data_IF_515326834954
#
_entry.id   IF_515326834954
#
_cell.length_a   1.000
_cell.length_b   1.000
_cell.length_c   1.000
_cell.angle_alpha   90.00
_cell.angle_beta   90.00
_cell.angle_gamma   90.00
#
_symmetry.space_group_name_H-M   'P 1'
#
loop_
_entity.id
_entity.type
_entity.pdbx_description
1 polymer ?
#
# COMPACT_ATOMS: atom_id res chain seq x y z
N UNK A 1 18.40 -3.97 31.79
CA UNK A 1 18.36 -4.54 32.32
C UNK A 1 19.37 -4.65 34.14
N UNK A 2 18.36 -4.52 35.03
CA UNK A 2 19.10 -4.40 36.72
C UNK A 2 19.53 -5.64 36.88
N UNK A 3 21.01 -5.88 37.05
CA UNK A 3 21.59 -7.10 37.19
C UNK A 3 22.30 -6.55 38.59
N UNK A 4 21.14 -6.58 39.84
CA UNK A 4 21.83 -6.25 41.09
C UNK A 4 20.41 -6.55 41.87
N UNK A 5 20.44 -7.89 42.24
CA UNK A 5 19.64 -8.10 43.64
C UNK A 5 20.23 -7.90 44.68
N UNK A 6 21.40 -7.29 44.74
CA UNK A 6 22.43 -7.20 46.03
C UNK A 6 22.39 -5.47 46.17
N UNK A 7 21.88 -4.88 45.53
CA UNK A 7 21.72 -3.12 45.65
C UNK A 7 20.38 -3.22 46.64
N UNK A 8 19.32 -3.66 46.17
CA UNK A 8 17.78 -3.71 46.53
C UNK A 8 17.90 -4.50 48.41
N UNK A 9 18.56 -4.49 48.70
CA UNK A 9 18.59 -5.11 49.79
C UNK A 9 19.25 -3.89 51.01
N UNK A 10 19.84 -2.79 50.61
CA UNK A 10 20.55 -1.80 51.47
C UNK A 10 19.51 -0.76 51.17
N UNK A 11 18.61 -0.95 50.83
CA UNK A 11 17.47 0.66 50.62
C UNK A 11 16.54 0.12 52.37
N UNK A 12 16.19 1.50 52.64
CA UNK A 12 15.23 1.57 53.36
C UNK A 12 13.79 0.92 52.87
N UNK A 13 12.55 0.72 53.61
CA UNK A 13 11.36 0.30 52.83
C UNK A 13 10.47 1.28 52.27
N UNK A 14 11.04 2.60 52.46
CA UNK A 14 9.93 3.26 51.79
C UNK A 14 10.57 3.36 50.28
N UNK A 15 12.18 3.51 50.34
CA UNK A 15 13.23 3.59 48.86
C UNK A 15 12.73 2.41 48.09
N UNK A 16 13.07 1.23 48.90
CA UNK A 16 12.62 -0.09 47.94
C UNK A 16 10.83 -0.25 47.20
N UNK A 17 10.10 0.44 47.87
CA UNK A 17 8.83 0.27 47.34
C UNK A 17 8.88 1.43 45.90
N UNK A 18 9.17 2.43 46.22
CA UNK A 18 9.26 3.34 45.32
C UNK A 18 9.82 2.71 44.08
N UNK A 19 11.28 2.36 44.73
CA UNK A 19 11.71 2.37 43.19
C UNK A 19 11.22 0.54 42.74
N UNK A 20 10.59 -0.06 43.27
CA UNK A 20 9.51 -1.78 43.05
C UNK A 20 8.72 -0.93 42.00
N UNK A 21 7.93 0.25 42.68
CA UNK A 21 6.99 1.01 42.06
C UNK A 21 7.35 1.39 40.59
N UNK A 22 8.26 2.15 40.56
CA UNK A 22 9.08 2.87 38.77
C UNK A 22 9.21 1.64 38.27
N UNK A 23 10.06 0.45 38.52
CA UNK A 23 10.02 -1.11 37.67
C UNK A 23 8.70 -1.70 37.62
N UNK A 24 7.55 -1.17 38.16
CA UNK A 24 6.30 -1.68 37.27
C UNK A 24 6.02 -1.18 36.35
N UNK A 25 5.97 0.08 36.44
CA UNK A 25 5.46 1.14 36.02
C UNK A 25 6.48 0.85 34.59
N UNK A 26 7.37 1.01 34.90
CA UNK A 26 8.07 0.62 33.32
C UNK A 26 8.17 -0.78 32.87
N UNK A 27 7.89 -1.66 33.31
CA UNK A 27 7.15 -3.17 32.69
C UNK A 27 6.43 -3.74 31.84
N UNK A 28 6.83 -4.41 30.67
CA UNK A 28 5.87 -4.17 29.46
C UNK A 28 4.64 -5.01 29.64
N UNK A 29 4.79 -5.68 31.41
CA UNK A 29 3.62 -6.27 31.50
C UNK A 29 2.65 -5.50 32.41
N UNK A 30 2.67 -4.24 32.03
CA UNK A 30 2.22 -3.14 33.27
C UNK A 30 1.23 -2.37 32.16
N UNK A 31 1.59 -2.45 30.47
CA UNK A 31 1.53 -2.02 29.44
C UNK A 31 -0.12 -2.82 29.19
N UNK A 32 -1.06 -1.43 28.73
CA UNK A 32 -2.66 -2.10 27.70
C UNK A 32 -2.02 -3.31 26.73
N UNK A 33 -2.76 -4.81 26.70
CA UNK A 33 -2.56 -5.66 25.91
C UNK A 33 -2.55 -4.99 24.47
N UNK A 34 -3.37 -4.11 23.64
CA UNK A 34 -3.83 -3.45 22.78
C UNK A 34 -2.91 -2.55 22.59
N UNK A 35 -1.96 -2.04 23.30
CA UNK A 35 -0.83 -0.79 23.34
C UNK A 35 0.67 -1.91 23.04
N UNK A 36 0.65 -2.98 23.35
CA UNK A 36 1.72 -3.76 23.41
C UNK A 36 2.10 -4.21 22.43
N UNK A 37 2.77 -3.65 21.76
CA UNK A 37 3.14 -4.22 20.04
C UNK A 37 4.28 -4.83 19.68
N UNK A 38 4.94 -5.37 20.91
CA UNK A 38 5.60 -6.56 20.60
C UNK A 38 4.92 -7.77 20.74
N UNK A 39 3.88 -8.07 22.15
CA UNK A 39 2.72 -8.75 22.02
C UNK A 39 2.07 -8.84 20.47
N UNK A 40 1.45 -8.03 20.11
CA UNK A 40 0.93 -7.63 18.95
C UNK A 40 1.61 -8.39 17.75
N UNK A 41 2.64 -7.99 17.59
CA UNK A 41 4.01 -8.59 16.23
C UNK A 41 4.00 -10.34 16.94
N UNK A 42 3.70 -10.71 17.67
CA UNK A 42 4.15 -12.00 18.10
C UNK A 42 3.44 -13.40 17.41
N UNK A 43 4.03 -14.59 17.58
CA UNK A 43 3.67 -15.58 16.54
C UNK A 43 1.93 -15.84 17.00
N UNK A 44 2.10 -16.08 18.56
CA UNK A 44 0.51 -16.46 19.04
C UNK A 44 -0.45 -15.65 18.98
N UNK A 45 -0.34 -14.04 18.28
CA UNK A 45 -1.37 -13.33 17.91
C UNK A 45 -1.13 -12.73 16.27
N UNK A 46 -1.11 -13.77 15.88
CA UNK A 46 -1.14 -13.91 14.02
C UNK A 46 -2.78 -14.07 13.83
N UNK A 47 -3.70 -14.59 14.38
CA UNK A 47 -5.05 -14.57 14.51
C UNK A 47 -5.45 -13.05 14.96
N UNK A 48 -5.16 -12.70 15.44
CA UNK A 48 -5.43 -11.11 16.26
C UNK A 48 -5.05 -10.20 14.83
N UNK A 49 -3.75 -10.23 14.75
CA UNK A 49 -3.50 -9.28 13.43
C UNK A 49 -4.24 -9.70 12.02
N UNK A 50 -4.64 -11.15 11.33
CA UNK A 50 -5.37 -11.47 10.58
C UNK A 50 -6.84 -10.91 10.61
N UNK A 51 -7.45 -10.77 12.04
CA UNK A 51 -8.63 -10.02 11.99
C UNK A 51 -8.92 -8.75 11.59
N UNK A 52 -7.80 -7.62 12.40
CA UNK A 52 -7.35 -6.57 11.95
C UNK A 52 -7.57 -6.04 10.87
N UNK A 53 -6.60 -6.90 10.12
CA UNK A 53 -6.52 -6.57 8.55
C UNK A 53 -7.88 -6.93 7.71
N UNK A 54 -8.49 -7.87 7.82
CA UNK A 54 -10.16 -7.48 7.87
C UNK A 54 -11.26 -6.62 7.76
N UNK A 55 -10.86 -6.49 9.55
CA UNK A 55 -11.96 -5.69 9.84
C UNK A 55 -11.87 -4.28 9.65
N UNK A 56 -10.26 -4.00 9.26
CA UNK A 56 -10.26 -2.41 9.41
C UNK A 56 -10.50 -1.98 8.06
N UNK A 57 -10.52 -2.30 7.00
CA UNK A 57 -11.41 -1.91 5.72
C UNK A 57 -12.43 -1.78 5.63
N UNK A 58 -12.75 -2.72 6.01
CA UNK A 58 -14.25 -3.09 5.86
C UNK A 58 -15.19 -1.56 6.92
N UNK A 59 -14.67 -1.65 8.45
CA UNK A 59 -15.40 -0.73 8.79
C UNK A 59 -14.96 1.18 7.99
N UNK A 60 -14.01 1.33 7.68
CA UNK A 60 -13.58 2.62 6.72
C UNK A 60 -14.26 2.49 5.23
N UNK A 61 -14.57 1.32 4.83
CA UNK A 61 -15.31 1.47 3.47
C UNK A 61 -16.86 1.48 3.71
N UNK A 62 -17.17 0.86 5.03
CA UNK A 62 -18.57 1.45 5.14
C UNK A 62 -19.30 3.17 5.99
N UNK A 63 -18.28 3.32 6.86
CA UNK A 63 -17.79 5.13 7.10
C UNK A 63 -17.90 5.82 5.69
N UNK A 64 -16.94 5.56 5.15
CA UNK A 64 -16.96 6.42 3.54
C UNK A 64 -18.54 6.06 2.86
N UNK A 65 -19.52 5.14 2.78
CA UNK A 65 -20.39 4.76 2.32
C UNK A 65 -20.50 4.60 0.82
N UNK A 66 -19.23 3.45 0.98
CA UNK A 66 -18.69 3.08 -0.65
C UNK A 66 -19.84 1.42 -0.78
N UNK A 67 -20.84 1.57 -1.66
CA UNK A 67 -21.66 1.40 -2.64
C UNK A 67 -21.13 -0.31 -2.79
N UNK A 68 -20.62 -0.42 -4.02
CA UNK A 68 -20.10 -1.13 -4.79
C UNK A 68 -18.78 -0.84 -5.33
N UNK A 69 -18.02 -1.73 -6.26
CA UNK A 69 -16.47 -2.06 -6.08
C UNK A 69 -15.90 -2.19 -7.48
N UNK A 70 -15.47 -1.68 -8.47
CA UNK A 70 -14.92 -2.25 -9.69
C UNK A 70 -13.55 -2.12 -9.73
N UNK A 71 -13.18 -3.54 -9.92
CA UNK A 71 -11.82 -3.84 -9.48
C UNK A 71 -11.48 -3.92 -11.15
N UNK A 72 -9.82 -3.74 -11.08
CA UNK A 72 -9.28 -3.15 -12.10
C UNK A 72 -7.66 -3.68 -11.85
N UNK A 73 -7.48 -5.00 -12.42
CA UNK A 73 -5.77 -6.03 -12.17
C UNK A 73 -5.37 -5.07 -13.69
N UNK A 74 -4.36 -5.55 -13.29
CA UNK A 74 -3.21 -5.44 -14.81
C UNK A 74 -2.09 -5.02 -14.48
N UNK A 75 -0.58 -5.40 -15.14
CA UNK A 75 0.73 -5.37 -15.15
C UNK A 75 1.40 -3.63 -14.52
N UNK A 76 2.24 -3.83 -13.51
CA UNK A 76 2.69 -3.08 -13.09
C UNK A 76 3.78 -1.92 -13.71
N UNK A 77 3.90 -2.42 -14.84
CA UNK A 77 5.45 -2.14 -15.99
C UNK A 77 4.82 -1.15 -17.19
N UNK A 78 3.48 -1.63 -17.34
CA UNK A 78 3.06 -0.74 -18.73
C UNK A 78 2.99 0.79 -18.19
N UNK A 79 3.59 1.50 -18.45
CA UNK A 79 3.70 3.53 -18.36
C UNK A 79 2.70 3.88 -19.02
N UNK A 80 2.29 5.33 -18.98
CA UNK A 80 2.21 6.31 -20.30
C UNK A 80 2.66 6.17 -21.10
N UNK A 81 2.36 6.45 -22.17
CA UNK A 81 2.97 6.52 -23.50
C UNK A 81 4.19 7.78 -23.19
N UNK A 82 3.77 8.83 -22.82
CA UNK A 82 5.05 10.20 -23.05
C UNK A 82 5.91 9.96 -21.95
N UNK A 83 5.90 9.22 -20.52
CA UNK A 83 6.95 8.39 -19.73
C UNK A 83 7.81 7.21 -20.64
N UNK A 84 7.11 6.49 -21.36
CA UNK A 84 7.90 5.40 -22.18
C UNK A 84 8.97 6.21 -23.36
N UNK A 85 8.10 7.45 -24.02
CA UNK A 85 8.86 8.58 -25.23
C UNK A 85 9.38 8.92 -24.12
N UNK A 86 9.67 9.64 -23.39
CA UNK A 86 10.70 10.27 -22.51
C UNK A 86 11.87 9.24 -22.29
N UNK A 87 11.80 8.20 -21.73
CA UNK A 87 12.51 6.81 -21.31
C UNK A 87 13.21 6.70 -22.79
N UNK A 88 12.80 5.97 -23.55
CA UNK A 88 13.41 6.02 -25.35
C UNK A 88 14.53 7.00 -25.59
N UNK A 89 14.06 8.60 -25.80
CA UNK A 89 14.97 9.64 -26.36
C UNK A 89 16.37 9.70 -25.39
N UNK A 90 16.01 9.54 -23.81
CA UNK A 90 17.05 9.39 -23.37
C UNK A 90 18.08 7.93 -23.50
N UNK A 91 17.81 6.74 -23.40
CA UNK A 91 18.35 5.85 -23.98
C UNK A 91 18.72 6.09 -25.93
N UNK A 92 18.23 6.49 -26.06
CA UNK A 92 18.81 6.55 -28.22
C UNK A 92 19.83 7.51 -27.80
N UNK A 93 19.54 8.61 -26.75
CA UNK A 93 20.73 9.76 -26.91
C UNK A 93 22.60 8.69 -26.12
N UNK A 94 21.95 8.18 -25.49
CA UNK A 94 23.18 7.04 -24.95
C UNK A 94 23.85 6.12 -25.63
N UNK A 95 22.62 5.75 -26.52
CA UNK A 95 23.25 4.97 -27.84
C UNK A 95 24.14 5.72 -29.00
N UNK A 96 23.59 6.63 -28.91
CA UNK A 96 24.96 8.03 -30.11
C UNK A 96 25.88 7.97 -29.07
N UNK A 97 26.03 7.51 -27.60
CA UNK A 97 27.37 8.19 -27.65
C UNK A 97 28.08 6.56 -27.71
N UNK A 98 27.24 5.75 -26.95
CA UNK A 98 28.11 3.91 -26.64
C UNK A 98 27.28 3.27 -28.41
N UNK A 99 27.60 3.16 -29.69
CA UNK A 99 26.78 2.57 -30.28
C UNK A 99 27.15 0.55 -29.86
N UNK A 100 27.52 0.60 -29.70
CA UNK A 100 28.23 -1.03 -29.46
C UNK A 100 28.09 -1.67 -27.95
N UNK A 101 27.25 -0.85 -27.10
CA UNK A 101 26.54 -0.97 -26.00
C UNK A 101 25.53 -1.96 -26.16
N UNK A 102 25.87 -3.61 -25.80
CA UNK A 102 24.58 -4.56 -25.99
C UNK A 102 23.35 -4.03 -24.80
N UNK A 103 23.82 -3.83 -23.92
CA UNK A 103 22.93 -3.56 -22.70
C UNK A 103 22.09 -2.62 -23.02
N UNK A 104 22.79 -1.12 -24.04
CA UNK A 104 21.88 -0.23 -23.91
C UNK A 104 20.94 -0.65 -25.02
N UNK A 105 21.07 -1.19 -25.91
CA UNK A 105 20.28 -2.38 -27.20
C UNK A 105 19.23 -2.98 -26.57
N UNK A 106 19.71 -3.56 -25.65
CA UNK A 106 18.69 -4.61 -25.36
C UNK A 106 17.36 -3.61 -24.31
N UNK A 107 17.98 -2.96 -23.80
CA UNK A 107 17.10 -1.60 -22.61
C UNK A 107 16.40 -1.17 -23.82
N UNK A 108 16.73 -0.60 -24.67
CA UNK A 108 15.96 0.28 -25.94
C UNK A 108 15.14 -0.51 -26.53
N UNK A 109 15.05 -1.97 -27.13
CA UNK A 109 14.00 -2.70 -27.43
C UNK A 109 13.18 -3.08 -26.41
N UNK A 110 13.38 -3.40 -24.69
CA UNK A 110 12.36 -3.34 -24.12
C UNK A 110 11.44 -1.92 -23.75
N UNK A 111 12.07 -0.95 -24.23
CA UNK A 111 11.11 0.38 -23.96
C UNK A 111 10.32 0.86 -25.20
N UNK A 112 10.85 0.23 -26.51
CA UNK A 112 9.93 0.25 -27.67
C UNK A 112 8.93 -0.95 -27.31
N UNK A 113 8.86 -1.87 -26.97
CA UNK A 113 7.95 -3.09 -26.53
C UNK A 113 6.64 -2.17 -25.51
N UNK A 114 7.58 -1.71 -24.49
CA UNK A 114 6.80 -1.33 -23.33
C UNK A 114 5.97 0.28 -24.06
N UNK A 115 6.41 0.91 -25.18
CA UNK A 115 5.68 2.02 -25.71
C UNK A 115 4.46 1.37 -26.72
N UNK A 116 4.80 0.44 -26.74
CA UNK A 116 3.47 -0.02 -27.87
C UNK A 116 2.58 -1.17 -27.71
N UNK A 117 2.42 -1.64 -25.91
CA UNK A 117 1.83 -1.53 -24.93
C UNK A 117 1.04 -0.47 -23.80
N UNK A 118 1.93 0.85 -24.50
CA UNK A 118 1.22 2.22 -23.63
C UNK A 118 -0.12 2.33 -23.30
N UNK A 119 -0.61 2.01 -24.99
CA UNK A 119 -2.00 1.97 -25.21
C UNK A 119 -2.94 1.32 -23.81
N UNK A 120 -2.45 0.38 -23.51
CA UNK A 120 -3.52 0.07 -22.04
C UNK A 120 -3.36 0.50 -21.27
N UNK A 121 -2.35 1.42 -20.85
CA UNK A 121 -2.38 2.73 -19.89
C UNK A 121 -3.62 3.58 -19.67
N UNK A 122 -3.64 3.95 -21.24
CA UNK A 122 -4.81 4.84 -21.40
C UNK A 122 -6.11 4.29 -21.76
N UNK A 123 -6.05 2.91 -21.78
CA UNK A 123 -7.23 2.25 -22.31
C UNK A 123 -8.15 2.32 -20.76
N UNK A 124 -6.95 1.80 -19.93
CA UNK A 124 -7.49 1.52 -18.69
C UNK A 124 -7.69 3.10 -17.40
N UNK A 125 -7.51 4.04 -17.83
CA UNK A 125 -7.77 5.53 -17.44
C UNK A 125 -8.69 5.74 -17.76
N UNK A 126 -8.91 5.94 -18.99
CA UNK A 126 -10.08 5.92 -19.79
C UNK A 126 -11.31 5.98 -19.40
N UNK A 127 -11.14 3.89 -19.41
CA UNK A 127 -12.46 3.06 -18.84
C UNK A 127 -12.47 3.81 -16.99
N UNK A 128 -11.85 3.70 -16.55
CA UNK A 128 -11.79 3.77 -15.08
C UNK A 128 -12.50 5.62 -15.03
N UNK A 129 -12.22 6.40 -15.76
CA UNK A 129 -12.74 8.18 -15.50
C UNK A 129 -14.17 7.54 -16.24
N UNK A 130 -14.44 7.05 -17.26
CA UNK A 130 -15.91 6.65 -17.51
C UNK A 130 -16.67 6.00 -16.93
N UNK A 131 -16.23 4.85 -15.94
CA UNK A 131 -16.74 4.30 -15.03
C UNK A 131 -17.16 5.31 -13.95
N UNK A 132 -15.94 6.22 -13.29
CA UNK A 132 -16.71 7.05 -12.55
C UNK A 132 -17.89 8.58 -12.84
N UNK A 133 -17.65 8.48 -13.72
CA UNK A 133 -18.57 9.73 -14.03
C UNK A 133 -19.88 9.16 -14.53
N UNK A 134 -20.02 7.88 -14.62
CA UNK A 134 -21.61 7.01 -15.74
C UNK A 134 -21.91 6.87 -14.03
N UNK A 135 -21.16 6.96 -12.74
CA UNK A 135 -22.09 6.43 -11.37
C UNK A 135 -22.97 7.48 -11.21
N UNK A 136 -23.98 7.01 -10.86
CA UNK A 136 -25.57 7.19 -10.82
C UNK A 136 -25.83 7.89 -9.24
N UNK A 137 -24.55 8.24 -8.68
CA UNK A 137 -24.52 8.76 -7.52
C UNK A 137 -23.97 9.94 -7.19
N UNK A 138 -24.29 10.92 -6.90
CA UNK A 138 -23.49 12.20 -6.71
C UNK A 138 -22.67 12.37 -5.86
N UNK A 139 -22.43 11.00 -5.47
CA UNK A 139 -21.42 10.91 -4.12
C UNK A 139 -19.99 10.42 -5.02
N UNK A 140 -20.36 9.72 -5.67
CA UNK A 140 -19.15 8.41 -6.57
C UNK A 140 -18.69 7.55 -5.46
N UNK A 141 -19.98 6.95 -4.60
CA UNK A 141 -19.97 5.78 -3.96
C UNK A 141 -20.38 4.72 -4.43
N UNK A 142 -20.64 4.10 -5.61
CA UNK A 142 -21.05 2.94 -6.21
C UNK A 142 -20.07 2.86 -7.62
N UNK A 143 -19.57 1.73 -7.99
CA UNK A 143 -18.90 1.51 -8.93
C UNK A 143 -17.23 1.86 -8.40
N UNK A 144 -17.37 1.98 -7.82
CA UNK A 144 -15.63 2.87 -7.01
C UNK A 144 -14.47 1.98 -6.99
N UNK A 145 -13.57 2.98 -8.09
CA UNK A 145 -12.29 1.21 -8.68
C UNK A 145 -11.26 1.15 -7.88
N UNK A 146 -11.26 -0.08 -7.46
CA UNK A 146 -10.13 -0.83 -6.52
C UNK A 146 -9.33 -1.60 -7.08
N UNK A 147 -8.22 -1.12 -7.03
CA UNK A 147 -6.71 -1.67 -7.82
C UNK A 147 -5.73 -2.35 -6.65
N UNK A 148 -4.66 -2.68 -7.09
CA UNK A 148 -3.60 -3.25 -5.86
C UNK A 148 -2.93 -2.08 -5.78
N UNK A 149 -3.06 -1.12 -6.22
CA UNK A 149 -2.68 0.51 -5.60
C UNK A 149 -1.50 0.97 -6.20
N UNK A 150 -0.36 -0.39 -6.50
CA UNK A 150 0.57 -0.12 -7.33
C UNK A 150 1.12 0.95 -8.67
N UNK A 151 2.24 0.78 -9.55
CA UNK A 151 2.07 1.17 -10.68
C UNK A 151 1.29 0.76 -11.57
N UNK A 152 1.36 1.39 -13.13
CA UNK A 152 1.16 1.04 -14.25
C UNK A 152 -0.38 0.80 -14.38
N UNK A 153 -0.62 -0.07 -14.48
CA UNK A 153 -2.36 0.06 -15.22
C UNK A 153 -3.58 0.11 -13.97
N UNK A 154 -2.81 -0.65 -13.08
CA UNK A 154 -3.61 -0.31 -11.48
C UNK A 154 -3.11 1.79 -11.17
N UNK A 155 -2.20 2.01 -11.83
CA UNK A 155 -1.59 3.91 -11.29
C UNK A 155 -2.95 4.10 -12.67
N UNK A 156 -3.00 3.87 -13.50
CA UNK A 156 -3.52 4.75 -14.62
C UNK A 156 -5.55 4.72 -14.39
N UNK A 157 -5.74 3.36 -13.62
CA UNK A 157 -7.24 3.18 -13.26
C UNK A 157 -7.49 4.06 -12.01
N UNK A 158 -6.50 3.84 -11.20
CA UNK A 158 -6.96 5.45 -10.08
C UNK A 158 -6.48 6.94 -10.84
N UNK A 159 -5.62 7.30 -11.37
CA UNK A 159 -5.66 8.43 -12.25
C UNK A 159 -7.25 9.02 -13.15
N UNK A 160 -8.19 7.53 -13.72
CA UNK A 160 -8.96 8.12 -14.43
C UNK A 160 -10.41 8.05 -13.40
N UNK A 161 -9.94 7.69 -12.06
CA UNK A 161 -11.00 7.75 -10.75
C UNK A 161 -10.64 9.34 -10.27
N UNK A 162 -9.15 9.45 -10.11
CA UNK A 162 -9.10 11.13 -9.88
C UNK A 162 -9.33 12.23 -10.57
N UNK A 163 -9.43 11.95 -12.13
CA UNK A 163 -9.38 12.69 -13.18
C UNK A 163 -11.23 13.17 -13.17
N UNK A 164 -11.82 12.24 -12.43
CA UNK A 164 -13.25 12.06 -12.72
C UNK A 164 -13.30 13.01 -11.26
N UNK A 165 -12.77 13.63 -10.49
CA UNK A 165 -13.27 13.90 -9.07
C UNK A 165 -13.94 12.89 -7.89
N UNK A 166 -13.57 11.59 -8.55
CA UNK A 166 -14.56 10.48 -7.84
C UNK A 166 -13.27 9.75 -6.84
N UNK A 167 -13.95 8.72 -5.97
CA UNK A 167 -13.36 8.28 -4.88
C UNK A 167 -12.81 6.89 -5.91
N UNK A 168 -11.19 6.39 -5.55
CA UNK A 168 -10.42 5.21 -6.07
C UNK A 168 -9.64 4.64 -4.62
N UNK A 169 -9.84 2.95 -4.78
CA UNK A 169 -9.05 2.51 -3.55
C UNK A 169 -7.84 2.08 -4.35
N UNK A 170 -7.10 1.43 -3.05
CA UNK A 170 -5.46 1.13 -3.49
C UNK A 170 -5.34 -0.36 -2.19
N UNK A 171 -5.75 -1.63 -2.49
CA UNK A 171 -5.08 -2.68 -1.80
C UNK A 171 -3.80 -3.17 -1.78
N UNK A 172 -3.04 -2.36 -0.81
CA UNK A 172 -1.30 -2.73 -1.42
C UNK A 172 -0.97 -3.88 -0.41
N UNK A 173 0.00 -4.55 -0.89
CA UNK A 173 0.59 -5.45 0.02
C UNK A 173 1.99 -5.08 0.23
N UNK A 174 2.33 -5.98 1.22
CA UNK A 174 3.89 -5.81 2.03
C UNK A 174 4.71 -6.36 1.24
N UNK A 175 5.75 -6.21 0.22
CA UNK A 175 6.68 -6.78 -0.45
C UNK A 175 7.95 -6.68 0.40
N UNK A 176 9.20 -7.39 0.42
CA UNK A 176 10.76 -7.15 0.27
C UNK A 176 11.06 -6.27 0.35
N UNK A 177 10.62 -5.63 -1.14
CA UNK A 177 11.08 -4.28 -1.67
C UNK A 177 10.02 -3.32 -1.81
N UNK A 178 10.61 -2.69 -0.37
CA UNK A 178 9.11 -1.23 -0.63
C UNK A 178 8.68 -0.47 -1.90
N UNK A 179 7.59 -0.89 -1.54
CA UNK A 179 6.45 -0.41 -3.38
C UNK A 179 5.60 0.90 -2.61
N UNK A 180 5.68 1.82 -2.75
CA UNK A 180 4.98 2.99 -2.58
C UNK A 180 3.56 3.09 -3.49
N UNK A 181 2.64 3.46 -2.77
CA UNK A 181 1.46 3.38 -3.26
C UNK A 181 1.36 4.26 -4.83
N UNK A 182 0.90 4.33 -5.50
CA UNK A 182 0.77 5.67 -6.83
C UNK A 182 -0.17 6.40 -5.88
N UNK A 183 -0.10 7.77 -6.54
CA UNK A 183 -0.24 8.91 -5.88
C UNK A 183 -1.97 9.60 -6.29
N UNK A 184 -2.99 8.75 -6.97
CA UNK A 184 -4.06 9.01 -7.69
C UNK A 184 -4.96 8.06 -6.54
N UNK A 185 -4.81 7.45 -5.76
CA UNK A 185 -5.52 6.78 -4.35
C UNK A 185 -6.03 7.96 -3.52
N UNK A 186 -7.31 8.03 -3.30
CA UNK A 186 -8.15 8.56 -2.55
C UNK A 186 -7.72 8.50 -1.03
N UNK A 187 -7.02 9.36 -0.33
CA UNK A 187 -6.28 9.84 0.68
C UNK A 187 -7.50 8.75 1.95
N UNK A 188 -7.44 7.86 2.84
CA UNK A 188 -7.65 7.09 3.52
C UNK A 188 -8.91 5.80 2.64
N UNK A 189 -8.34 5.73 1.94
CA UNK A 189 -8.64 4.15 1.01
C UNK A 189 -7.34 3.75 0.47
N UNK A 190 -6.26 3.83 0.86
CA UNK A 190 -4.92 3.02 0.60
C UNK A 190 -5.21 2.18 2.08
N UNK A 191 -5.35 0.79 1.65
CA UNK A 191 -5.02 -0.07 2.90
C UNK A 191 -3.85 -1.03 2.77
N UNK A 192 -2.82 -1.34 3.65
CA UNK A 192 -1.06 -2.02 3.63
C UNK A 192 -2.05 -3.53 4.05
N UNK A 193 -1.71 -4.03 3.11
CA UNK A 193 -1.62 -5.58 3.91
C UNK A 193 -0.63 -6.81 4.43
N UNK A 194 -0.41 -7.68 5.04
CA UNK A 194 0.56 -8.12 5.22
C UNK A 194 0.18 -9.77 5.42
N UNK A 195 -0.93 -10.06 4.99
CA UNK A 195 -1.50 -11.36 4.65
C UNK A 195 -2.05 -11.51 3.03
N UNK A 196 -1.18 -12.15 2.19
CA UNK A 196 -1.45 -11.65 0.91
C UNK A 196 -3.19 -12.77 0.82
N UNK A 197 -3.32 -13.68 1.25
CA UNK A 197 -4.91 -14.03 1.14
C UNK A 197 -5.97 -13.07 1.38
N UNK A 198 -5.91 -12.51 2.71
CA UNK A 198 -6.86 -11.14 3.23
C UNK A 198 -6.95 -10.21 1.80
N UNK A 199 -5.66 -10.08 1.68
CA UNK A 199 -6.32 -9.05 0.32
C UNK A 199 -6.96 -9.45 -0.58
N UNK A 200 -6.58 -10.77 -1.04
CA UNK A 200 -7.91 -11.30 -2.00
C UNK A 200 -8.71 -11.47 -1.46
N UNK A 201 -9.41 -12.18 -0.30
CA UNK A 201 -10.49 -11.91 0.27
C UNK A 201 -11.33 -10.10 -0.25
N UNK A 202 -10.68 -9.51 0.00
CA UNK A 202 -10.89 -7.97 0.06
C UNK A 202 -11.20 -7.44 -1.85
N UNK A 203 -10.61 -8.01 -2.52
CA UNK A 203 -11.12 -8.16 -3.92
C UNK A 203 -12.44 -8.34 -4.40
N UNK A 204 -12.97 -9.45 -3.50
CA UNK A 204 -13.69 -10.11 -3.30
C UNK A 204 -15.28 -10.12 -2.86
N UNK A 205 -15.36 -9.15 -1.58
CA UNK A 205 -16.16 -8.69 -1.02
C UNK A 205 -16.73 -7.73 -1.68
#
# INVERSE_FOLDING_TARGET
MINNVKDFKKLNNTDKREKNLNLILDSNSYKLAQEDLNLLRSDEMRGVRMLLEITKPELVLEEQNIISTLIVFGGAKIVEKSSAQSKIEEVKNLLEKCPQSIKLKNKFNKLKNLLSMSHYYESAREFSKLASINNQDDKCNSHVIVTGGGPGIMEAANRGAFEADCKSIGLNIQLPNEQFPNSFITPGLCFKFNYFALRKIHFVM
#
